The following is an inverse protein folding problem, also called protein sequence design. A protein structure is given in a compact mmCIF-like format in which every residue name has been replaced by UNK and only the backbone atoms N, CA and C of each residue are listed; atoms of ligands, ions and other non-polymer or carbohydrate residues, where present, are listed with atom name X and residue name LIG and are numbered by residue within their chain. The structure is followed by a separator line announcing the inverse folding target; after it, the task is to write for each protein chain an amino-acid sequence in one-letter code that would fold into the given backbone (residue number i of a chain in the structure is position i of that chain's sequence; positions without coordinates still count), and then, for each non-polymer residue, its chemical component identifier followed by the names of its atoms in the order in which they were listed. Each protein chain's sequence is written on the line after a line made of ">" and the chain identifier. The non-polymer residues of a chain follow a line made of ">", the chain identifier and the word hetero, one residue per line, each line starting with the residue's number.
data_IF_130445942922
#
_entry.id   IF_130445942922
#
_cell.length_a   1.000
_cell.length_b   1.000
_cell.length_c   1.000
_cell.angle_alpha   90.00
_cell.angle_beta   90.00
_cell.angle_gamma   90.00
#
_symmetry.space_group_name_H-M   'P 1'
#
loop_
_entity.id
_entity.type
_entity.pdbx_description
1 polymer ?
#
# COMPACT_ATOMS: atom_id res chain seq x y z
N UNK A 1 1.13 -13.80 11.48
CA UNK A 1 1.17 -12.59 10.08
C UNK A 1 0.51 -13.54 9.02
N UNK A 2 0.42 -13.18 7.62
CA UNK A 2 -0.46 -13.30 6.51
C UNK A 2 1.03 -14.02 5.69
N UNK A 3 0.29 -14.97 5.13
CA UNK A 3 1.61 -15.21 3.82
C UNK A 3 2.69 -16.26 3.84
N UNK A 4 2.38 -17.05 4.83
CA UNK A 4 2.94 -18.46 5.69
C UNK A 4 2.74 -19.76 5.15
N UNK A 5 3.02 -21.09 5.17
CA UNK A 5 2.33 -21.77 5.42
C UNK A 5 1.93 -22.55 6.71
N UNK A 6 0.85 -22.83 6.68
CA UNK A 6 0.01 -22.60 7.60
C UNK A 6 -1.01 -23.95 7.79
N UNK A 7 -1.51 -24.81 8.34
CA UNK A 7 -2.51 -25.82 8.65
C UNK A 7 -3.53 -25.43 9.83
N UNK A 8 -4.90 -25.89 9.04
CA UNK A 8 -6.15 -25.55 9.74
C UNK A 8 -6.85 -26.78 9.38
N UNK A 9 -8.07 -26.46 10.85
CA UNK A 9 -9.06 -27.66 10.25
C UNK A 9 -10.06 -27.27 8.93
N UNK A 10 -10.88 -28.60 8.11
CA UNK A 10 -11.29 -28.17 7.28
C UNK A 10 -12.45 -27.66 7.90
N UNK A 11 -13.36 -27.63 9.08
CA UNK A 11 -14.28 -26.80 9.57
C UNK A 11 -13.75 -25.39 9.98
N UNK A 12 -12.79 -25.40 10.47
CA UNK A 12 -12.05 -24.06 10.50
C UNK A 12 -12.40 -23.18 8.79
N UNK A 13 -11.24 -23.61 7.86
CA UNK A 13 -11.92 -23.38 6.80
C UNK A 13 -12.78 -22.95 6.60
N UNK A 14 -13.97 -23.59 6.35
CA UNK A 14 -15.33 -23.63 6.13
C UNK A 14 -15.78 -22.79 6.82
N UNK A 15 -15.49 -22.11 8.31
CA UNK A 15 -16.10 -20.93 8.71
C UNK A 15 -15.49 -19.82 8.37
N UNK A 16 -14.04 -19.64 8.39
CA UNK A 16 -13.47 -18.21 7.08
C UNK A 16 -13.86 -17.65 6.28
N UNK A 17 -14.30 -18.90 5.19
CA UNK A 17 -14.24 -19.07 3.99
C UNK A 17 -16.07 -18.35 4.15
N UNK A 18 -16.60 -18.55 4.97
CA UNK A 18 -18.37 -18.01 5.04
C UNK A 18 -18.30 -16.99 6.23
N UNK A 19 -17.60 -16.46 6.50
CA UNK A 19 -17.23 -15.44 7.15
C UNK A 19 -18.49 -13.95 6.20
N UNK A 20 -18.82 -13.30 7.59
CA UNK A 20 -19.97 -12.25 7.18
C UNK A 20 -19.33 -11.53 7.59
N UNK A 21 -19.63 -9.94 6.76
CA UNK A 21 -19.49 -8.47 7.14
C UNK A 21 -18.65 -7.80 6.15
N UNK A 22 -18.41 -6.34 6.10
CA UNK A 22 -18.10 -5.59 5.10
C UNK A 22 -16.64 -6.77 4.22
N UNK A 23 -16.75 -6.15 3.31
CA UNK A 23 -15.72 -6.72 2.69
C UNK A 23 -15.49 -8.39 2.85
N UNK A 24 -16.90 -9.20 2.90
CA UNK A 24 -17.05 -10.81 2.70
C UNK A 24 -16.90 -11.06 1.93
N UNK A 25 -16.62 -12.11 1.14
CA UNK A 25 -16.21 -12.95 -0.52
C UNK A 25 -17.23 -13.98 -0.44
N UNK A 26 -18.17 -14.30 0.37
CA UNK A 26 -19.10 -14.99 0.13
C UNK A 26 -18.65 -16.19 -0.32
N UNK A 27 -17.62 -17.03 -0.05
CA UNK A 27 -17.20 -18.00 -0.52
C UNK A 27 -16.79 -18.23 -1.97
N UNK A 28 -16.34 -17.14 -2.61
CA UNK A 28 -15.92 -16.92 -3.74
C UNK A 28 -14.49 -17.74 -3.70
N UNK A 29 -14.58 -18.14 -5.26
CA UNK A 29 -13.16 -19.10 -5.44
C UNK A 29 -13.36 -18.97 -7.33
N UNK A 30 -12.28 -18.60 -7.50
CA UNK A 30 -11.86 -18.91 -9.51
C UNK A 30 -10.96 -19.96 -9.77
N UNK A 31 -11.15 -20.52 -10.58
CA UNK A 31 -10.31 -21.74 -11.35
C UNK A 31 -9.67 -20.75 -12.77
N UNK A 32 -8.70 -20.76 -12.73
CA UNK A 32 -7.77 -20.49 -13.31
C UNK A 32 -7.53 -21.35 -14.46
N UNK A 33 -8.40 -21.63 -15.50
CA UNK A 33 -7.52 -22.35 -16.39
C UNK A 33 -6.44 -21.75 -17.69
N UNK A 34 -5.65 -22.82 -17.80
CA UNK A 34 -4.84 -22.69 -19.08
C UNK A 34 -5.28 -22.22 -20.57
N UNK A 35 -4.98 -21.17 -21.05
CA UNK A 35 -5.24 -21.26 -22.29
C UNK A 35 -4.17 -21.23 -23.27
N UNK A 36 -4.56 -22.03 -24.44
CA UNK A 36 -4.02 -22.15 -25.78
C UNK A 36 -3.24 -20.39 -26.44
N UNK A 37 -3.76 -19.36 -25.59
CA UNK A 37 -3.28 -18.39 -26.22
C UNK A 37 -1.63 -18.08 -25.52
N UNK A 38 -0.85 -17.71 -26.64
CA UNK A 38 0.16 -17.22 -26.57
C UNK A 38 0.39 -15.92 -26.02
N UNK A 39 0.91 -15.21 -25.26
CA UNK A 39 0.81 -13.84 -24.62
C UNK A 39 2.65 -13.00 -24.61
N UNK A 40 2.65 -12.25 -25.54
CA UNK A 40 4.41 -11.24 -25.00
C UNK A 40 4.40 -10.87 -23.17
N UNK A 41 4.71 -11.94 -22.70
CA UNK A 41 4.94 -11.46 -20.98
C UNK A 41 5.84 -10.21 -21.19
N UNK A 42 6.73 -9.80 -22.06
CA UNK A 42 7.50 -8.74 -21.86
C UNK A 42 6.55 -7.19 -22.29
N UNK A 43 6.00 -6.84 -23.68
CA UNK A 43 4.43 -6.11 -23.57
C UNK A 43 3.95 -6.02 -22.54
N UNK A 44 3.10 -7.22 -22.08
CA UNK A 44 2.56 -7.41 -20.64
C UNK A 44 2.98 -6.48 -19.90
N UNK A 45 4.13 -6.38 -19.38
CA UNK A 45 4.70 -6.27 -18.16
C UNK A 45 4.66 -4.42 -18.43
N UNK A 46 5.45 -3.84 -19.57
CA UNK A 46 5.11 -2.53 -20.23
C UNK A 46 4.13 -1.75 -20.11
N UNK A 47 2.94 -2.70 -20.82
CA UNK A 47 1.30 -1.89 -20.76
C UNK A 47 0.71 -2.06 -19.16
N UNK A 48 0.83 -2.98 -18.20
CA UNK A 48 0.99 -2.54 -17.01
C UNK A 48 1.31 -1.97 -16.25
N UNK A 49 2.66 -1.35 -16.19
CA UNK A 49 3.29 -0.11 -15.42
C UNK A 49 2.79 0.82 -15.85
N UNK A 50 2.53 1.23 -17.32
CA UNK A 50 1.76 2.49 -17.96
C UNK A 50 0.44 2.97 -17.14
N UNK A 51 -0.19 1.83 -17.82
CA UNK A 51 -1.57 1.45 -17.14
C UNK A 51 -1.75 1.48 -15.44
N UNK A 52 -0.96 1.49 -14.72
CA UNK A 52 -0.92 1.56 -13.46
C UNK A 52 -0.44 3.12 -13.22
N UNK A 53 0.69 3.53 -13.85
CA UNK A 53 1.12 4.82 -13.63
C UNK A 53 0.17 6.10 -14.08
N UNK A 54 -0.76 5.99 -15.33
CA UNK A 54 -1.46 6.80 -15.79
C UNK A 54 -2.89 6.73 -14.65
N UNK A 55 -3.37 5.62 -14.29
CA UNK A 55 -4.38 5.54 -13.09
C UNK A 55 -4.06 6.10 -11.39
N UNK A 56 -2.26 5.76 -11.43
CA UNK A 56 -1.94 6.51 -10.00
C UNK A 56 -2.06 7.97 -10.16
N UNK A 57 -1.98 8.54 -11.23
CA UNK A 57 -1.53 9.73 -11.38
C UNK A 57 -2.82 10.77 -11.93
N UNK A 58 -3.90 9.91 -12.32
CA UNK A 58 -4.96 10.47 -12.57
C UNK A 58 -5.95 10.53 -11.72
N UNK A 59 -5.84 10.17 -10.26
CA UNK A 59 -6.92 9.80 -9.61
C UNK A 59 -8.20 10.85 -9.97
N UNK A 60 -9.58 10.04 -9.88
CA UNK A 60 -10.36 10.39 -10.10
C UNK A 60 -11.31 11.07 -8.72
N UNK A 61 -10.89 11.43 -7.99
CA UNK A 61 -11.60 12.15 -6.27
C UNK A 61 -9.83 12.64 -6.14
N UNK A 62 -9.79 13.37 -4.96
CA UNK A 62 -8.80 13.91 -4.64
C UNK A 62 -8.13 13.05 -3.33
N UNK A 63 -8.86 12.14 -2.44
CA UNK A 63 -8.64 11.32 -1.77
C UNK A 63 -7.87 10.25 -1.88
N UNK A 64 -7.49 9.83 -3.27
CA UNK A 64 -7.20 8.58 -3.92
C UNK A 64 -5.16 9.19 -4.31
N UNK A 65 -4.50 8.04 -4.39
CA UNK A 65 -3.09 8.16 -5.05
C UNK A 65 -1.95 9.36 -4.11
N UNK A 66 -1.18 9.50 -4.72
CA UNK A 66 -0.84 10.86 -4.20
C UNK A 66 -1.67 12.18 -3.21
N UNK A 67 -2.56 12.66 -3.93
CA UNK A 67 -3.21 13.74 -3.77
C UNK A 67 -4.16 13.38 -2.15
N UNK A 68 -4.86 11.88 -1.95
CA UNK A 68 -4.89 11.49 -1.77
C UNK A 68 -3.55 11.43 -0.26
N UNK A 69 -2.52 10.85 -0.04
CA UNK A 69 -1.73 11.23 0.40
C UNK A 69 -1.77 12.53 1.31
N UNK A 70 -0.91 13.37 0.45
CA UNK A 70 -1.10 14.76 0.90
C UNK A 70 -2.04 15.25 1.46
N UNK A 71 -3.75 14.94 1.41
CA UNK A 71 -4.20 15.21 2.14
C UNK A 71 -4.66 15.17 3.53
N UNK A 72 -4.22 13.48 3.65
CA UNK A 72 -4.25 12.81 4.76
C UNK A 72 -2.84 13.49 5.58
N UNK A 73 -2.18 14.41 4.99
CA UNK A 73 -1.24 14.47 5.78
C UNK A 73 -1.29 16.23 6.88
N UNK A 74 -2.64 16.49 5.92
CA UNK A 74 -3.23 17.41 6.87
C UNK A 74 -4.31 17.15 7.72
N UNK A 75 -5.41 16.22 7.56
CA UNK A 75 -6.24 15.62 7.93
C UNK A 75 -6.06 15.11 9.64
N UNK A 76 -4.64 14.72 9.92
CA UNK A 76 -4.21 13.45 10.70
C UNK A 76 -4.37 14.79 11.85
N UNK A 77 -3.42 15.84 11.28
CA UNK A 77 -3.28 17.27 12.69
C UNK A 77 -4.68 17.51 13.01
N UNK A 78 -5.36 17.39 12.16
CA UNK A 78 -7.37 17.79 12.73
C UNK A 78 -7.40 17.03 13.31
N UNK A 79 -7.69 15.36 12.83
CA UNK A 79 -8.06 14.27 13.96
C UNK A 79 -7.42 14.22 15.57
N UNK A 80 -6.04 14.81 14.67
CA UNK A 80 -5.46 14.62 16.41
C UNK A 80 -6.18 15.54 17.81
N UNK A 81 -6.16 16.96 17.00
CA UNK A 81 -6.77 17.80 18.16
C UNK A 81 -8.08 17.32 18.50
N UNK A 82 -9.04 17.14 17.58
CA UNK A 82 -10.58 16.78 17.62
C UNK A 82 -10.68 15.18 18.22
N UNK A 83 -9.83 14.73 18.36
CA UNK A 83 -10.07 12.99 18.88
C UNK A 83 -10.63 12.61 20.41
N UNK A 84 -11.17 12.33 20.68
CA UNK A 84 -11.66 11.86 21.70
C UNK A 84 -11.32 10.43 22.61
N UNK A 85 -10.42 9.86 22.12
CA UNK A 85 -9.66 8.74 21.82
C UNK A 85 -8.38 8.51 21.50
N UNK A 86 -7.43 9.29 21.21
CA UNK A 86 -6.17 9.61 20.72
C UNK A 86 -5.42 8.04 20.59
N UNK A 87 -5.63 7.57 22.17
CA UNK A 87 -4.83 6.05 22.29
C UNK A 87 -5.62 4.65 21.27
N UNK A 88 -7.15 5.05 21.53
CA UNK A 88 -7.74 3.67 20.67
C UNK A 88 -7.83 4.08 19.11
N UNK A 89 -7.90 4.85 18.92
CA UNK A 89 -7.82 5.34 17.21
C UNK A 89 -6.45 5.40 16.84
N UNK A 90 -5.63 5.89 17.30
CA UNK A 90 -4.12 5.74 16.57
C UNK A 90 -3.26 4.14 16.62
N UNK A 91 -3.41 3.57 17.65
CA UNK A 91 -3.14 2.62 17.94
C UNK A 91 -4.14 1.41 17.34
N UNK A 92 -5.33 1.22 16.78
CA UNK A 92 -5.93 1.03 15.59
C UNK A 92 -5.76 1.42 14.41
N UNK A 93 -5.64 2.76 13.65
CA UNK A 93 -4.77 2.72 12.71
C UNK A 93 -3.65 2.40 11.98
N UNK A 94 -2.61 2.03 13.05
CA UNK A 94 -1.29 1.28 13.13
C UNK A 94 -1.21 0.06 12.98
N UNK A 95 -2.32 -0.26 13.54
CA UNK A 95 -2.06 -1.63 13.47
C UNK A 95 -3.18 -2.45 11.89
N UNK A 96 -4.12 -1.50 11.48
CA UNK A 96 -4.82 -1.24 10.71
C UNK A 96 -3.55 -1.59 9.47
N UNK A 97 -2.73 -0.20 9.23
CA UNK A 97 -1.60 -0.11 8.27
C UNK A 97 -0.52 -1.65 8.17
N UNK A 98 -0.73 -1.58 9.39
CA UNK A 98 1.01 -2.55 9.13
C UNK A 98 0.45 -4.17 9.35
N UNK A 99 -0.42 -4.39 9.83
CA UNK A 99 -0.99 -5.80 10.47
C UNK A 99 -1.73 -6.41 9.25
N UNK A 100 -3.06 -5.81 9.33
CA UNK A 100 -4.30 -5.33 8.16
C UNK A 100 -3.95 -5.50 7.02
N UNK A 101 -2.93 -5.32 6.54
CA UNK A 101 -2.25 -4.87 5.39
C UNK A 101 -2.54 -3.76 4.47
N UNK A 102 -3.76 -2.86 4.89
CA UNK A 102 -4.42 -1.73 4.50
C UNK A 102 -4.10 -0.30 4.71
N UNK A 103 -3.41 0.00 4.26
CA UNK A 103 -2.98 1.66 4.47
C UNK A 103 -1.38 1.74 5.03
N UNK A 104 -0.73 0.93 5.31
CA UNK A 104 0.65 0.85 5.55
C UNK A 104 1.41 0.39 3.66
N UNK A 105 2.58 0.16 4.16
CA UNK A 105 3.62 -0.54 3.25
C UNK A 105 3.31 -1.46 2.39
N UNK A 106 2.75 -2.81 2.71
CA UNK A 106 2.25 -3.89 1.74
C UNK A 106 2.12 -3.54 0.52
N UNK A 107 1.23 -3.15 0.03
CA UNK A 107 1.02 -2.49 -1.63
C UNK A 107 2.46 -2.05 -2.17
N UNK A 108 3.08 -1.58 -1.48
CA UNK A 108 4.44 -0.79 -1.99
C UNK A 108 5.36 -2.12 -2.10
N UNK A 109 5.37 -2.69 -0.98
CA UNK A 109 6.79 -3.63 -1.01
C UNK A 109 6.19 -4.97 -2.44
N UNK A 110 4.82 -5.40 -2.19
CA UNK A 110 4.25 -5.99 -3.35
C UNK A 110 4.77 -5.15 -5.00
N UNK A 111 4.37 -4.27 -5.09
CA UNK A 111 4.94 -3.45 -6.38
C UNK A 111 6.26 -3.11 -6.69
N UNK A 112 7.36 -3.10 -5.27
CA UNK A 112 8.56 -2.91 -5.33
C UNK A 112 9.57 -4.30 -6.00
N UNK A 113 8.72 -5.57 -5.02
CA UNK A 113 9.22 -6.95 -5.79
C UNK A 113 8.80 -7.07 -7.62
N UNK A 114 7.94 -7.00 -7.54
CA UNK A 114 7.16 -6.61 -9.03
C UNK A 114 8.19 -5.93 -9.79
N UNK A 115 8.36 -4.63 -9.58
CA UNK A 115 9.67 -3.99 -10.35
C UNK A 115 10.65 -4.51 -10.50
N UNK A 116 11.30 -5.52 -9.56
CA UNK A 116 12.61 -5.88 -9.29
C UNK A 116 12.44 -7.08 -10.39
N UNK A 117 11.31 -7.68 -10.80
CA UNK A 117 11.18 -8.86 -11.29
C UNK A 117 11.23 -8.74 -12.94
N UNK A 118 10.57 -7.62 -13.15
CA UNK A 118 10.38 -6.64 -14.42
C UNK A 118 11.65 -6.52 -14.88
N UNK A 119 12.47 -5.49 -14.27
CA UNK A 119 13.95 -5.04 -14.03
C UNK A 119 14.42 -6.21 -14.98
N UNK A 120 14.44 -7.50 -13.71
CA UNK A 120 15.41 -9.25 -14.77
C UNK A 120 15.16 -9.40 -15.95
N UNK A 121 13.95 -9.20 -16.19
CA UNK A 121 13.69 -9.35 -17.19
C UNK A 121 13.66 -9.04 -18.51
N UNK A 122 13.32 -7.27 -18.32
CA UNK A 122 13.75 -6.36 -19.44
C UNK A 122 14.81 -5.72 -19.57
N UNK A 123 15.37 -5.41 -18.21
CA UNK A 123 17.09 -4.99 -17.87
C UNK A 123 17.17 -2.87 -18.69
N UNK A 124 15.52 -2.80 -18.33
CA UNK A 124 15.38 -0.94 -18.37
C UNK A 124 16.04 -0.42 -16.62
N UNK A 125 16.76 0.57 -16.71
CA UNK A 125 17.58 1.01 -15.40
C UNK A 125 16.47 1.87 -15.08
N UNK A 126 15.37 2.29 -15.53
CA UNK A 126 14.17 3.15 -14.78
C UNK A 126 13.52 2.50 -13.94
N UNK A 127 13.58 0.84 -14.43
CA UNK A 127 13.18 -0.35 -13.40
C UNK A 127 13.21 -0.49 -12.10
N UNK A 128 14.60 -0.81 -12.29
CA UNK A 128 15.50 -0.56 -10.92
C UNK A 128 15.78 0.93 -10.03
N UNK A 129 15.81 2.10 -11.06
CA UNK A 129 15.84 2.88 -10.26
C UNK A 129 14.11 3.05 -9.35
N UNK A 130 13.21 2.79 -10.14
CA UNK A 130 11.72 2.58 -9.34
C UNK A 130 11.78 1.68 -8.56
N UNK A 131 12.45 0.67 -8.39
CA UNK A 131 12.01 -0.72 -7.29
C UNK A 131 13.20 0.03 -5.92
N UNK A 132 14.40 1.17 -6.29
CA UNK A 132 14.85 1.47 -5.29
C UNK A 132 13.97 2.56 -4.13
N UNK A 133 13.42 3.40 -5.00
CA UNK A 133 12.71 4.39 -4.51
C UNK A 133 11.27 3.85 -3.94
N UNK A 134 10.85 2.76 -4.73
CA UNK A 134 9.56 1.72 -3.97
C UNK A 134 10.24 1.41 -2.64
N UNK A 135 11.12 0.86 -2.31
CA UNK A 135 12.11 0.34 -1.08
C UNK A 135 12.01 1.83 -0.19
N UNK A 136 12.43 2.76 0.21
CA UNK A 136 12.29 4.06 0.95
C UNK A 136 10.91 4.34 0.59
N UNK A 137 10.01 4.37 -0.17
CA UNK A 137 8.51 5.02 0.02
C UNK A 137 7.94 3.73 1.05
N UNK A 138 8.16 2.54 1.04
CA UNK A 138 7.77 1.49 1.79
C UNK A 138 8.32 1.70 3.02
N UNK A 139 9.29 2.47 3.70
CA UNK A 139 10.02 2.37 4.83
C UNK A 139 9.77 3.30 5.35
N UNK A 140 9.13 4.16 4.84
CA UNK A 140 8.56 5.53 5.00
C UNK A 140 6.91 5.03 5.46
N UNK A 141 6.36 4.75 4.79
CA UNK A 141 5.07 4.21 5.58
C UNK A 141 4.94 3.54 6.48
N UNK A 142 5.74 2.34 7.04
CA UNK A 142 5.81 1.59 8.35
C UNK A 142 6.77 2.81 9.47
N UNK A 143 7.41 3.64 9.04
CA UNK A 143 7.51 5.08 9.82
C UNK A 143 6.43 5.86 10.35
N UNK A 144 5.30 6.15 9.40
CA UNK A 144 4.10 6.50 9.70
C UNK A 144 3.62 5.72 10.45
N UNK A 145 3.24 4.56 10.57
CA UNK A 145 2.44 3.77 11.59
C UNK A 145 3.68 3.75 12.76
N UNK A 146 4.79 3.46 12.84
CA UNK A 146 4.93 3.51 14.09
C UNK A 146 5.08 4.92 14.83
N UNK A 147 5.08 6.17 13.81
CA UNK A 147 4.86 7.12 15.04
C UNK A 147 3.13 7.23 15.02
N UNK A 148 2.11 6.93 14.43
CA UNK A 148 0.92 6.77 15.14
C UNK A 148 0.78 5.93 16.50
N UNK A 149 1.70 4.42 16.54
CA UNK A 149 2.02 3.87 18.09
C UNK A 149 2.65 4.79 18.76
N UNK A 150 3.16 5.73 18.56
CA UNK A 150 3.56 6.63 19.54
C UNK A 150 3.24 7.66 19.76
N UNK A 151 2.31 8.17 19.08
CA UNK A 151 1.24 8.87 19.23
C UNK A 151 -0.07 8.58 20.25
N UNK A 152 -0.24 7.32 20.02
CA UNK A 152 -1.16 6.26 20.83
C UNK A 152 -0.65 6.59 23.00
N UNK A 153 0.70 6.15 22.06
CA UNK A 153 1.51 5.76 23.46
C UNK A 153 1.97 7.54 24.30
N UNK A 154 1.92 8.24 24.14
CA UNK A 154 2.42 9.70 24.94
C UNK A 154 1.60 10.54 24.50
N UNK A 155 0.66 10.57 23.40
CA UNK A 155 -0.39 11.64 23.19
C UNK A 155 -0.37 12.97 22.83
N UNK A 156 1.89 12.94 22.41
CA UNK A 156 2.54 14.20 22.00
C UNK A 156 2.18 14.57 20.69
N UNK A 157 1.82 15.95 20.61
CA UNK A 157 1.73 16.42 18.89
C UNK A 157 2.88 16.32 17.99
N UNK A 158 3.76 16.69 18.51
CA UNK A 158 5.20 16.11 18.02
C UNK A 158 5.54 15.13 17.51
N UNK A 159 5.05 13.83 17.53
CA UNK A 159 4.75 12.61 16.58
C UNK A 159 3.81 12.74 15.59
N UNK A 160 2.68 13.56 15.73
CA UNK A 160 1.62 13.84 14.71
C UNK A 160 2.25 14.26 13.40
N UNK A 161 2.97 15.86 13.95
CA UNK A 161 3.54 16.92 13.41
C UNK A 161 4.78 15.73 12.38
N UNK A 162 5.35 14.95 13.12
CA UNK A 162 6.58 14.20 12.03
C UNK A 162 6.11 13.05 11.41
N UNK A 163 4.84 12.62 11.75
CA UNK A 163 3.93 11.55 10.46
C UNK A 163 3.47 13.08 9.22
N UNK A 164 2.97 13.56 9.52
CA UNK A 164 2.75 14.45 8.71
C UNK A 164 3.66 15.13 7.39
N UNK A 165 4.54 15.43 8.44
CA UNK A 165 5.95 15.32 6.91
C UNK A 165 6.67 14.49 6.11
N UNK A 166 6.46 13.63 6.95
CA UNK A 166 6.61 12.50 6.33
C UNK A 166 5.14 11.99 5.29
N UNK A 167 4.50 11.83 5.68
CA UNK A 167 3.14 12.04 4.20
C UNK A 167 3.24 12.88 3.02
N UNK A 168 3.63 13.92 3.66
CA UNK A 168 4.25 15.19 2.16
C UNK A 168 4.96 14.77 1.38
N UNK A 169 6.13 14.19 2.21
CA UNK A 169 7.01 13.62 1.54
C UNK A 169 7.02 12.13 0.92
N UNK A 170 6.17 11.06 1.34
CA UNK A 170 5.72 10.70 0.27
C UNK A 170 4.59 10.58 -0.64
N UNK A 171 3.97 11.75 -0.47
CA UNK A 171 3.10 12.53 -1.84
C UNK A 171 4.12 12.45 -2.96
N UNK A 172 5.09 13.32 -2.52
CA UNK A 172 6.45 13.78 -4.00
C UNK A 172 6.82 12.72 -4.11
N UNK A 173 7.34 11.85 -3.35
CA UNK A 173 7.96 10.41 -3.26
C UNK A 173 6.73 9.69 -4.40
N UNK A 174 6.23 9.50 -4.15
CA UNK A 174 5.26 8.28 -4.92
C UNK A 174 4.64 8.77 -6.42
N UNK A 175 4.50 10.48 -6.21
CA UNK A 175 3.79 11.16 -7.84
C UNK A 175 5.34 10.99 -8.65
N UNK A 176 6.93 11.41 -8.27
CA UNK A 176 7.82 11.03 -8.90
C UNK A 176 8.07 10.26 -9.30
N UNK A 177 8.19 9.10 -8.63
CA UNK A 177 8.19 7.20 -8.74
C UNK A 177 7.57 6.63 -10.48
N UNK A 178 5.86 7.10 -9.73
CA UNK A 178 4.67 7.03 -10.93
C UNK A 178 5.23 7.92 -12.24
N UNK A 179 5.99 9.39 -12.50
CA UNK A 179 5.94 9.93 -13.31
C UNK A 179 7.25 9.12 -14.25
N UNK A 180 8.11 8.88 -13.32
CA UNK A 180 9.38 8.00 -14.64
C UNK A 180 9.00 6.98 -14.50
N UNK A 181 7.89 5.89 -14.21
CA UNK A 181 7.34 4.80 -14.70
C UNK A 181 6.00 4.88 -15.63
N UNK A 182 6.22 6.49 -16.24
CA UNK A 182 4.77 6.54 -17.25
C UNK A 182 5.40 6.37 -18.57
N UNK A 183 7.23 6.95 -18.41
CA UNK A 183 7.81 7.20 -19.46
C UNK A 183 8.75 5.85 -20.07
N UNK A 184 8.51 4.65 -18.99
CA UNK A 184 9.09 3.53 -19.94
C UNK A 184 8.34 3.22 -20.95
#
# INVERSE_FOLDING_TARGET
>A
QQGGQVKTSLKSLEKARAEKGPMSSKNLYYTLNKTNKKFDLKSAILTAIRNNSIDYLNPAINNIGYKGILKTSKEIQKWFDMSKDIEGEFKASATIMEKAGTGGALFRNLYRDFLQESYDLLKLETLKEAHKEFIDIANLWTAVSNLFLQVSKTKERKYIEQAADILKQLATKEKNAMEKLLMI
#
